data_IF_595942787542
#
_entry.id   IF_595942787542
#
_cell.length_a   1.000
_cell.length_b   1.000
_cell.length_c   1.000
_cell.angle_alpha   90.00
_cell.angle_beta   90.00
_cell.angle_gamma   90.00
#
_symmetry.space_group_name_H-M   'P 1'
#
loop_
_entity.id
_entity.type
_entity.pdbx_description
1 polymer ?
#
# COMPACT_ATOMS: atom_id res chain seq x y z
N UNK A 1 -33.40 -17.87 34.74
CA UNK A 1 -32.64 -18.64 33.87
C UNK A 1 -32.95 -18.47 32.75
N UNK A 2 -31.93 -17.28 31.97
CA UNK A 2 -32.23 -17.41 30.06
C UNK A 2 -31.85 -18.07 29.73
N UNK A 3 -32.76 -19.24 28.90
CA UNK A 3 -32.67 -19.85 28.28
C UNK A 3 -31.63 -19.89 26.88
N UNK A 4 -30.30 -20.48 26.76
CA UNK A 4 -29.54 -20.76 25.68
C UNK A 4 -29.97 -19.73 24.67
N UNK A 5 -31.24 -20.27 23.81
CA UNK A 5 -31.84 -19.38 22.87
C UNK A 5 -32.20 -18.35 22.71
N UNK A 6 -32.66 -17.39 23.91
CA UNK A 6 -32.72 -16.08 24.07
C UNK A 6 -31.61 -15.35 24.22
N UNK A 7 -30.28 -15.95 24.87
CA UNK A 7 -28.99 -15.35 25.32
C UNK A 7 -28.09 -15.26 23.76
N UNK A 8 -28.33 -16.24 22.67
CA UNK A 8 -28.24 -16.28 21.01
C UNK A 8 -28.86 -15.25 20.81
N UNK A 9 -30.18 -15.04 20.56
CA UNK A 9 -30.94 -14.14 20.31
C UNK A 9 -30.39 -12.71 20.76
N UNK A 10 -30.47 -12.24 21.89
CA UNK A 10 -29.93 -11.02 22.22
C UNK A 10 -28.79 -10.66 21.38
N UNK A 11 -27.64 -11.50 21.62
CA UNK A 11 -26.12 -11.49 20.68
C UNK A 11 -26.45 -10.73 19.28
N UNK A 12 -27.21 -12.39 18.72
CA UNK A 12 -27.83 -11.46 17.61
C UNK A 12 -28.38 -10.51 16.76
N UNK A 13 -29.36 -10.15 17.91
CA UNK A 13 -30.04 -9.02 17.49
C UNK A 13 -29.76 -7.61 17.47
N UNK A 14 -28.27 -7.57 18.72
CA UNK A 14 -27.46 -6.54 18.74
C UNK A 14 -26.46 -6.37 18.00
N UNK A 15 -25.64 -7.72 17.20
CA UNK A 15 -24.78 -7.76 16.16
C UNK A 15 -25.84 -7.02 14.76
N UNK A 16 -26.06 -6.79 14.57
CA UNK A 16 -27.57 -6.85 13.31
C UNK A 16 -27.97 -5.24 13.99
N UNK A 17 -28.23 -5.33 14.99
CA UNK A 17 -28.68 -3.80 15.37
C UNK A 17 -27.33 -2.91 15.19
N UNK A 18 -25.74 -3.62 15.64
CA UNK A 18 -24.58 -2.67 15.50
C UNK A 18 -24.32 -2.60 13.71
N UNK A 19 -24.38 -3.44 13.33
CA UNK A 19 -24.47 -3.06 12.42
C UNK A 19 -25.10 -2.36 11.41
N UNK A 20 -26.16 -2.15 10.93
CA UNK A 20 -27.19 -1.34 10.62
C UNK A 20 -26.73 0.01 11.37
N UNK A 21 -26.49 0.22 12.45
CA UNK A 21 -26.32 1.24 13.07
C UNK A 21 -24.26 1.85 12.18
N UNK A 22 -23.67 0.93 11.90
CA UNK A 22 -22.13 1.50 11.42
C UNK A 22 -22.23 1.51 10.31
N UNK A 23 -23.22 0.44 9.52
CA UNK A 23 -22.96 1.33 7.96
C UNK A 23 -24.32 1.85 7.46
N UNK A 24 -25.24 1.66 8.09
CA UNK A 24 -26.45 2.76 7.63
C UNK A 24 -26.73 4.33 8.33
N UNK A 25 -26.40 3.93 9.65
CA UNK A 25 -27.34 5.27 10.64
C UNK A 25 -26.31 5.94 10.31
N UNK A 26 -24.65 5.51 11.41
CA UNK A 26 -23.83 6.43 11.30
C UNK A 26 -23.08 7.33 10.28
N UNK A 27 -22.81 6.42 9.25
CA UNK A 27 -22.34 7.45 7.49
C UNK A 27 -22.93 8.40 7.36
N UNK A 28 -24.05 8.39 7.26
CA UNK A 28 -25.49 9.13 6.51
C UNK A 28 -26.33 10.18 7.67
N UNK A 29 -26.05 10.08 8.70
CA UNK A 29 -27.22 10.63 9.79
C UNK A 29 -26.08 10.94 11.01
N UNK A 30 -25.16 10.51 11.20
CA UNK A 30 -24.47 10.85 12.39
C UNK A 30 -23.01 11.64 12.51
N UNK A 31 -22.53 10.87 11.19
CA UNK A 31 -20.76 11.56 11.16
C UNK A 31 -20.61 13.17 11.09
N UNK A 32 -19.80 13.12 11.38
CA UNK A 32 -19.49 15.17 11.39
C UNK A 32 -19.08 14.97 9.94
N UNK A 33 -18.85 13.75 8.97
CA UNK A 33 -18.24 14.38 7.57
C UNK A 33 -19.48 14.44 7.15
N UNK A 34 -20.57 14.08 7.37
CA UNK A 34 -22.26 13.77 6.74
C UNK A 34 -21.90 15.30 5.61
N UNK A 35 -22.11 16.29 6.29
CA UNK A 35 -22.27 17.89 4.71
C UNK A 35 -21.02 17.80 4.00
N UNK A 36 -20.16 17.03 3.98
CA UNK A 36 -18.69 17.42 3.27
C UNK A 36 -19.50 16.97 1.92
N UNK A 37 -19.34 17.26 0.22
CA UNK A 37 -19.78 17.07 -0.86
C UNK A 37 -19.32 15.93 -1.37
N UNK A 38 -19.57 15.01 -2.19
CA UNK A 38 -18.91 14.02 -2.61
C UNK A 38 -20.27 12.92 -3.39
N UNK A 39 -19.59 11.50 -4.29
CA UNK A 39 -20.40 10.84 -5.10
C UNK A 39 -21.29 10.10 -3.86
N UNK A 40 -22.84 9.54 -4.15
CA UNK A 40 -23.63 8.68 -3.43
C UNK A 40 -22.59 7.69 -3.50
N UNK A 41 -22.75 6.68 -2.14
CA UNK A 41 -21.83 5.68 -1.88
C UNK A 41 -22.54 4.56 -2.85
N UNK A 42 -21.84 3.76 -3.82
CA UNK A 42 -21.90 2.75 -4.81
C UNK A 42 -23.06 1.49 -3.93
N UNK A 43 -21.95 1.35 -3.08
CA UNK A 43 -22.53 -0.49 -2.39
C UNK A 43 -22.24 -0.16 -0.67
N UNK A 44 -23.42 -0.70 0.29
CA UNK A 44 -22.91 -0.40 1.35
C UNK A 44 -21.51 -1.14 2.30
N UNK A 45 -21.15 -2.34 1.74
CA UNK A 45 -19.99 -3.06 1.95
C UNK A 45 -18.87 -3.03 1.59
N UNK A 46 -18.43 -2.14 0.18
CA UNK A 46 -17.36 -1.86 -0.11
C UNK A 46 -17.17 0.11 -0.84
N UNK A 47 -18.23 0.59 -0.28
CA UNK A 47 -18.06 1.96 -0.74
C UNK A 47 -17.65 2.28 -2.12
N UNK A 48 -16.69 3.20 -2.61
CA UNK A 48 -16.13 3.25 -3.57
C UNK A 48 -14.69 2.58 -3.93
N UNK A 49 -14.70 1.18 -2.78
CA UNK A 49 -13.30 0.77 -3.28
C UNK A 49 -13.27 0.21 -4.90
N UNK A 50 -14.45 -0.84 -4.73
CA UNK A 50 -14.27 -1.67 -6.40
C UNK A 50 -14.57 -0.75 -7.22
N UNK A 51 -14.47 0.74 -7.45
CA UNK A 51 -14.59 1.73 -8.68
C UNK A 51 -12.51 2.22 -8.08
N UNK A 52 -12.10 2.70 -7.48
CA UNK A 52 -11.03 2.65 -7.00
C UNK A 52 -10.15 1.83 -7.54
N UNK A 53 -10.43 0.50 -7.32
CA UNK A 53 -9.48 -0.65 -7.71
C UNK A 53 -9.58 -1.08 -8.97
N UNK A 54 -11.02 -0.69 -9.41
CA UNK A 54 -10.62 -1.67 -11.39
C UNK A 54 -10.68 -0.37 -12.35
N UNK A 55 -11.01 1.17 -12.06
CA UNK A 55 -10.35 2.14 -12.99
C UNK A 55 -8.74 2.92 -13.10
N UNK A 56 -8.72 3.00 -14.29
CA UNK A 56 -7.27 3.18 -13.78
C UNK A 56 -7.48 4.45 -12.53
N UNK A 57 -5.66 3.75 -12.42
CA UNK A 57 -4.97 4.44 -11.01
C UNK A 57 -5.47 6.47 -10.98
N UNK A 58 -6.32 7.16 -10.06
CA UNK A 58 -6.38 8.39 -10.22
C UNK A 58 -7.41 9.40 -11.00
N UNK A 59 -7.87 8.12 -12.00
CA UNK A 59 -8.72 8.78 -12.65
C UNK A 59 -10.24 9.04 -11.81
N UNK A 60 -10.32 7.71 -10.87
CA UNK A 60 -11.98 8.49 -10.16
C UNK A 60 -12.48 9.38 -9.44
N UNK A 61 -10.76 9.56 -8.54
CA UNK A 61 -10.22 10.45 -7.80
C UNK A 61 -10.49 12.41 -8.59
N UNK A 62 -9.53 11.88 -9.87
CA UNK A 62 -9.85 13.12 -10.85
C UNK A 62 -11.01 13.43 -10.68
N UNK A 63 -12.17 12.74 -11.16
CA UNK A 63 -13.41 12.85 -11.95
C UNK A 63 -14.43 13.24 -10.64
N UNK A 64 -14.25 12.62 -9.33
CA UNK A 64 -14.82 13.45 -8.34
C UNK A 64 -14.33 14.73 -7.70
N UNK A 65 -13.06 15.36 -8.04
CA UNK A 65 -12.44 16.30 -7.27
C UNK A 65 -12.81 17.68 -8.65
N UNK A 66 -12.99 17.13 -9.64
CA UNK A 66 -13.65 18.04 -10.95
C UNK A 66 -14.85 18.30 -10.40
N UNK A 67 -15.73 17.22 -10.12
CA UNK A 67 -17.62 17.31 -9.85
C UNK A 67 -17.83 17.70 -8.76
N UNK A 68 -17.18 17.89 -7.11
CA UNK A 68 -17.20 18.30 -5.59
C UNK A 68 -16.65 19.05 -5.23
N UNK A 69 -15.05 19.14 -6.03
CA UNK A 69 -14.41 20.56 -5.53
C UNK A 69 -13.07 19.61 -4.87
N UNK A 70 -12.37 20.64 -3.96
CA UNK A 70 -10.40 20.18 -3.87
C UNK A 70 -11.06 19.20 -2.45
N UNK A 71 -12.18 18.66 -1.55
CA UNK A 71 -12.44 18.18 -0.22
C UNK A 71 -13.79 17.36 -0.44
N UNK A 72 -13.02 16.11 -0.97
CA UNK A 72 -14.71 15.58 -0.79
C UNK A 72 -14.82 14.19 -0.17
N UNK A 73 -15.95 13.89 0.23
CA UNK A 73 -15.67 13.05 1.24
C UNK A 73 -16.37 11.20 -0.03
N UNK A 74 -15.70 11.01 0.61
CA UNK A 74 -15.64 9.04 0.04
C UNK A 74 -16.26 8.15 0.72
N UNK A 75 -16.86 6.85 0.71
CA UNK A 75 -17.25 6.23 1.49
C UNK A 75 -16.02 4.53 0.85
N UNK A 76 -15.55 4.31 2.15
CA UNK A 76 -14.28 3.13 2.38
C UNK A 76 -15.10 1.64 2.51
N UNK A 77 -14.64 0.81 3.02
CA UNK A 77 -15.57 -0.40 3.49
C UNK A 77 -16.38 -0.26 4.70
N UNK A 78 -17.19 -1.33 4.46
CA UNK A 78 -18.41 -0.39 5.52
C UNK A 78 -19.26 0.45 5.82
N UNK A 79 -18.78 1.29 4.22
CA UNK A 79 -19.26 2.49 4.41
C UNK A 79 -18.76 3.67 5.24
N UNK A 80 -17.45 3.15 5.48
CA UNK A 80 -16.69 4.04 6.71
C UNK A 80 -16.02 5.79 5.98
N UNK A 81 -16.83 6.50 6.24
CA UNK A 81 -16.61 8.09 5.25
C UNK A 81 -14.90 8.30 5.93
N UNK A 82 -14.54 8.70 4.54
CA UNK A 82 -13.48 9.22 3.85
C UNK A 82 -13.10 10.38 3.24
N UNK A 83 -11.73 10.92 3.39
CA UNK A 83 -11.77 12.57 2.72
C UNK A 83 -10.98 12.47 2.08
N UNK A 84 -10.98 12.33 0.51
CA UNK A 84 -10.14 13.08 -0.36
C UNK A 84 -9.61 14.56 -0.40
N UNK A 85 -8.48 14.54 0.16
CA UNK A 85 -8.09 16.52 -0.36
C UNK A 85 -6.89 16.78 -1.07
N UNK A 86 -7.72 17.27 -2.35
CA UNK A 86 -6.59 17.91 -3.18
C UNK A 86 -6.64 19.24 -2.89
N UNK A 87 -6.52 20.45 -1.77
CA UNK A 87 -5.92 21.25 -1.41
C UNK A 87 -4.59 21.59 -1.27
N UNK A 88 -3.65 22.10 -2.05
CA UNK A 88 -2.55 22.08 -1.36
C UNK A 88 -2.18 23.09 -0.06
N UNK A 89 -2.55 23.56 0.42
CA UNK A 89 -2.64 24.41 1.87
C UNK A 89 -3.15 23.23 2.46
N UNK A 90 -4.31 22.81 2.43
CA UNK A 90 -4.29 21.79 3.47
C UNK A 90 -3.76 20.49 3.56
N UNK A 91 -2.94 20.03 2.23
CA UNK A 91 -2.52 18.91 2.13
C UNK A 91 -0.86 19.24 2.82
N UNK A 92 -0.76 20.52 2.39
CA UNK A 92 0.72 21.06 3.56
C UNK A 92 0.35 21.39 5.17
N UNK A 93 -0.75 21.16 5.60
CA UNK A 93 -1.00 21.00 7.02
C UNK A 93 -1.30 19.54 7.46
N UNK A 94 -1.57 18.96 6.58
CA UNK A 94 -1.64 17.76 6.77
C UNK A 94 0.03 16.57 7.07
N UNK A 95 0.71 16.85 5.96
CA UNK A 95 1.79 15.95 5.42
C UNK A 95 2.95 16.89 6.17
N UNK A 96 2.87 18.38 6.65
CA UNK A 96 4.30 19.16 7.26
C UNK A 96 4.09 20.06 8.41
N UNK A 97 2.69 20.38 8.56
CA UNK A 97 2.42 21.28 9.74
C UNK A 97 2.22 20.63 10.80
N UNK A 98 1.79 19.38 10.50
CA UNK A 98 0.51 18.81 11.95
C UNK A 98 0.92 17.23 11.42
N UNK A 99 1.95 16.58 10.55
CA UNK A 99 1.99 15.17 10.66
C UNK A 99 1.80 13.97 11.26
N UNK A 100 1.81 14.29 12.49
CA UNK A 100 1.94 13.69 13.49
C UNK A 100 0.61 13.80 14.42
N UNK A 101 -0.46 14.34 13.77
CA UNK A 101 -1.47 14.43 13.97
C UNK A 101 -2.15 13.57 13.52
N UNK A 102 -1.76 13.25 12.25
CA UNK A 102 -2.36 12.29 11.04
C UNK A 102 -1.63 11.07 10.79
N UNK A 103 -2.19 10.40 11.84
CA UNK A 103 -1.40 8.77 11.78
C UNK A 103 -1.94 8.35 10.68
N UNK A 104 -1.61 7.18 10.00
CA UNK A 104 -1.53 6.52 8.87
C UNK A 104 -2.28 5.23 9.48
N UNK A 105 -3.08 4.77 8.29
CA UNK A 105 -4.56 3.70 8.93
C UNK A 105 -3.34 2.37 8.81
N UNK A 106 -3.73 1.49 9.86
CA UNK A 106 -3.04 0.18 9.74
C UNK A 106 -2.81 -0.39 8.12
N UNK A 107 -1.26 -1.04 8.14
CA UNK A 107 -1.26 -2.05 6.87
C UNK A 107 -0.57 -3.19 7.10
N UNK A 108 -1.53 -4.03 7.75
CA UNK A 108 -0.98 -6.05 8.06
C UNK A 108 -0.23 -6.10 7.11
N UNK A 109 -0.51 -6.03 5.29
CA UNK A 109 0.26 -6.87 4.63
C UNK A 109 1.33 -5.71 3.90
N UNK A 110 1.45 -4.51 4.41
CA UNK A 110 2.60 -3.75 4.16
C UNK A 110 3.46 -3.62 5.56
N UNK A 111 3.16 -3.81 6.56
CA UNK A 111 4.54 -3.72 7.61
C UNK A 111 4.84 -5.54 7.57
N UNK A 112 4.33 -6.39 6.67
CA UNK A 112 4.62 -7.67 6.68
C UNK A 112 6.13 -8.03 5.58
N UNK A 113 5.55 -7.07 5.13
CA UNK A 113 6.86 -6.84 3.52
C UNK A 113 7.70 -5.77 3.97
N UNK A 114 7.56 -5.35 4.68
CA UNK A 114 8.77 -3.57 4.71
C UNK A 114 8.46 -3.62 6.69
N UNK A 115 8.94 -4.18 6.98
CA UNK A 115 8.55 -4.06 8.33
C UNK A 115 8.36 -2.89 9.30
N UNK A 116 8.34 -2.90 10.79
CA UNK A 116 7.87 -1.15 11.01
C UNK A 116 8.90 -0.54 11.05
N UNK A 117 9.29 0.17 9.95
CA UNK A 117 10.87 0.43 9.29
C UNK A 117 10.44 1.78 9.38
N UNK A 118 11.00 2.72 8.93
CA UNK A 118 10.66 4.44 8.81
C UNK A 118 9.16 4.97 7.85
N UNK A 119 8.95 3.79 7.15
CA UNK A 119 7.94 4.37 6.40
C UNK A 119 6.69 3.96 7.12
N UNK A 120 6.25 3.10 8.33
CA UNK A 120 4.91 2.72 9.02
C UNK A 120 5.34 3.06 10.12
N UNK A 121 6.57 3.55 10.43
CA UNK A 121 6.43 4.23 12.32
C UNK A 121 5.71 5.45 12.56
N UNK A 122 5.61 5.80 13.32
CA UNK A 122 4.46 6.78 14.00
C UNK A 122 5.26 7.59 15.15
N UNK A 123 4.52 9.19 15.33
CA UNK A 123 5.09 9.55 15.99
C UNK A 123 6.75 9.59 16.72
N UNK A 124 7.19 9.40 17.38
CA UNK A 124 8.33 9.58 18.46
C UNK A 124 9.34 8.33 17.46
N UNK A 125 8.89 7.33 17.48
CA UNK A 125 9.83 6.73 16.54
C UNK A 125 10.06 6.66 15.25
N UNK A 126 9.49 7.40 14.96
CA UNK A 126 9.59 7.91 12.94
C UNK A 126 10.60 9.08 13.37
N UNK A 127 10.04 9.83 14.02
CA UNK A 127 11.45 11.19 14.39
C UNK A 127 12.51 10.30 14.94
N UNK A 128 12.53 9.16 15.66
CA UNK A 128 14.02 9.11 15.87
C UNK A 128 15.14 8.33 14.56
N UNK A 129 13.98 7.30 14.51
CA UNK A 129 14.01 6.55 12.91
C UNK A 129 14.87 7.43 11.98
N UNK A 130 13.53 8.64 11.69
CA UNK A 130 14.87 9.57 10.57
C UNK A 130 15.33 10.43 10.72
N UNK A 131 15.62 11.06 12.33
CA UNK A 131 16.86 11.55 12.36
C UNK A 131 18.42 10.46 12.47
N UNK A 132 18.31 9.03 12.47
CA UNK A 132 19.16 8.51 12.47
C UNK A 132 19.74 8.03 10.81
N UNK A 133 18.71 8.11 9.98
CA UNK A 133 18.30 7.89 8.63
C UNK A 133 19.40 9.31 7.77
N UNK A 134 18.77 10.46 7.81
CA UNK A 134 18.90 11.25 6.99
C UNK A 134 19.95 11.58 6.83
N UNK A 135 21.88 11.23 7.44
CA UNK A 135 22.63 11.74 7.34
C UNK A 135 23.47 10.71 6.52
N UNK A 136 22.77 9.41 5.88
CA UNK A 136 23.35 8.71 4.71
C UNK A 136 22.71 9.22 3.58
N UNK A 137 21.65 10.06 3.63
CA UNK A 137 21.24 10.66 2.45
C UNK A 137 21.53 12.48 2.55
N UNK A 138 22.68 12.75 3.08
CA UNK A 138 22.87 13.44 2.87
C UNK A 138 23.97 13.64 1.49
N UNK A 139 23.48 14.98 0.98
CA UNK A 139 24.42 15.21 -0.81
C UNK A 139 25.61 14.79 -0.96
N UNK A 140 26.45 15.04 0.34
CA UNK A 140 27.98 14.39 0.19
C UNK A 140 27.87 13.20 -0.32
N UNK A 141 27.16 12.70 0.52
CA UNK A 141 27.15 10.62 0.85
C UNK A 141 26.47 10.19 -0.50
N UNK A 142 25.14 10.96 -1.40
CA UNK A 142 24.40 10.48 -2.27
C UNK A 142 25.38 10.38 -3.37
N UNK A 143 26.28 11.98 -3.53
CA UNK A 143 27.50 11.57 -4.19
C UNK A 143 28.49 10.51 -4.82
N UNK A 144 28.61 10.01 -3.65
CA UNK A 144 30.04 8.67 -3.45
C UNK A 144 29.57 7.77 -3.63
N UNK A 145 28.04 7.79 -4.46
CA UNK A 145 26.97 6.40 -4.71
C UNK A 145 26.91 6.51 -6.35
N UNK A 146 27.09 7.69 -6.83
CA UNK A 146 27.32 7.55 -8.22
C UNK A 146 27.92 6.81 -8.85
N UNK A 147 29.11 6.29 -8.71
CA UNK A 147 29.85 4.94 -9.62
C UNK A 147 29.54 3.70 -9.69
N UNK A 148 28.28 3.57 -8.28
CA UNK A 148 27.61 2.51 -8.27
C UNK A 148 26.50 2.65 -9.55
N UNK A 149 25.59 3.67 -9.49
CA UNK A 149 24.48 4.31 -10.29
C UNK A 149 24.66 3.81 -11.36
N UNK A 150 26.24 4.33 -12.24
CA UNK A 150 26.49 4.47 -13.43
C UNK A 150 27.00 3.06 -14.12
N UNK A 151 27.75 2.42 -12.90
CA UNK A 151 27.77 0.71 -13.33
C UNK A 151 26.75 -0.10 -13.38
N UNK A 152 25.78 0.08 -12.43
CA UNK A 152 24.43 -0.98 -12.89
C UNK A 152 23.84 -0.45 -14.03
N UNK A 153 23.61 0.79 -14.55
CA UNK A 153 23.16 1.29 -15.63
C UNK A 153 23.64 0.98 -16.82
N UNK A 154 24.71 1.04 -17.09
CA UNK A 154 25.74 0.42 -18.60
C UNK A 154 25.27 -1.32 -18.21
N UNK A 155 25.15 -1.88 -17.04
CA UNK A 155 24.90 -3.57 -17.40
C UNK A 155 23.42 -3.09 -17.49
N UNK A 156 22.49 -2.51 -17.40
CA UNK A 156 20.80 -2.62 -17.48
C UNK A 156 21.44 -2.01 -18.96
N UNK A 157 22.01 -1.19 -19.43
CA UNK A 157 22.02 -0.92 -21.53
C UNK A 157 22.50 -1.79 -22.06
N UNK A 158 23.38 -2.65 -21.76
CA UNK A 158 24.52 -4.06 -22.13
C UNK A 158 22.98 -4.93 -22.48
N UNK A 159 22.68 -4.87 -21.78
CA UNK A 159 20.80 -6.24 -21.42
C UNK A 159 19.85 -5.75 -22.05
N UNK A 160 19.55 -4.69 -22.45
CA UNK A 160 18.71 -4.18 -23.29
C UNK A 160 19.34 -3.92 -25.22
N UNK A 161 20.53 -3.36 -25.09
CA UNK A 161 21.01 -3.45 -26.14
C UNK A 161 21.18 -4.70 -27.14
N UNK A 162 21.45 -5.74 -26.03
CA UNK A 162 21.50 -7.66 -26.98
C UNK A 162 19.90 -7.90 -27.09
N UNK A 163 18.81 -7.31 -26.38
CA UNK A 163 17.29 -7.85 -26.89
C UNK A 163 17.20 -6.64 -27.84
N UNK A 164 17.69 -5.79 -28.12
CA UNK A 164 17.43 -4.55 -29.50
C UNK A 164 18.05 -5.41 -30.55
N UNK A 165 19.30 -5.75 -30.63
CA UNK A 165 20.07 -6.76 -31.44
C UNK A 165 19.86 -8.02 -32.00
N UNK A 166 18.76 -8.53 -31.01
CA UNK A 166 18.33 -9.73 -31.67
C UNK A 166 16.93 -9.50 -31.94
N UNK A 167 16.22 -8.32 -32.26
CA UNK A 167 15.35 -7.80 -33.05
C UNK A 167 14.14 -7.61 -32.35
N UNK A 168 13.86 -7.67 -30.95
CA UNK A 168 13.03 -7.67 -30.13
C UNK A 168 12.32 -6.12 -30.21
N UNK A 169 11.65 -5.65 -30.80
CA UNK A 169 10.95 -4.46 -30.65
C UNK A 169 9.56 -3.88 -29.49
N UNK A 170 9.83 -4.61 -29.02
CA UNK A 170 8.71 -4.35 -27.69
C UNK A 170 9.23 -5.26 -26.33
N UNK A 171 10.31 -4.38 -25.54
CA UNK A 171 10.73 -4.50 -24.01
C UNK A 171 10.06 -4.06 -23.11
N UNK A 172 9.50 -5.01 -22.05
CA UNK A 172 9.09 -4.70 -20.87
C UNK A 172 9.92 -4.01 -19.87
N UNK A 173 10.40 -2.98 -19.52
CA UNK A 173 11.69 -2.77 -18.34
C UNK A 173 11.52 -2.84 -16.81
N UNK A 174 10.06 -2.71 -16.95
CA UNK A 174 9.70 -2.55 -15.50
C UNK A 174 10.25 -3.58 -14.63
N UNK A 175 10.56 -5.42 -14.92
CA UNK A 175 11.28 -6.24 -14.45
C UNK A 175 12.78 -5.35 -14.18
N UNK A 176 13.41 -5.24 -15.28
CA UNK A 176 14.93 -5.00 -15.19
C UNK A 176 15.00 -3.64 -14.37
N UNK A 177 14.19 -2.66 -14.29
CA UNK A 177 14.10 -1.23 -13.46
C UNK A 177 14.23 -2.06 -11.98
N UNK A 178 13.37 -2.92 -11.66
CA UNK A 178 13.35 -3.77 -10.29
C UNK A 178 14.17 -4.08 -9.71
N UNK A 179 15.06 -4.88 -10.70
CA UNK A 179 15.91 -5.56 -10.49
C UNK A 179 17.44 -4.75 -10.47
N UNK A 180 17.45 -3.63 -11.47
CA UNK A 180 18.51 -2.79 -11.14
C UNK A 180 18.71 -1.73 -10.02
N UNK A 181 17.47 -1.60 -9.58
CA UNK A 181 17.01 -0.84 -8.28
C UNK A 181 17.54 -1.39 -6.98
N UNK A 182 17.21 -2.82 -7.14
CA UNK A 182 17.70 -3.48 -6.06
C UNK A 182 19.18 -3.94 -6.10
N UNK A 183 19.70 -3.88 -6.83
CA UNK A 183 20.76 -4.18 -7.23
C UNK A 183 22.17 -2.96 -6.37
N UNK A 184 21.62 -1.51 -6.56
CA UNK A 184 22.09 -0.45 -6.65
C UNK A 184 21.75 -0.51 -4.91
N UNK A 185 20.42 -0.44 -4.70
CA UNK A 185 20.31 -0.28 -3.06
C UNK A 185 20.95 -1.21 -2.32
N UNK A 186 21.47 -2.16 -2.66
CA UNK A 186 22.29 -3.86 -1.84
C UNK A 186 22.97 -3.15 -2.18
N UNK A 187 24.03 -3.25 -3.11
CA UNK A 187 25.69 -2.61 -2.89
C UNK A 187 26.11 -1.31 -2.17
N UNK A 188 25.16 -0.04 -2.42
CA UNK A 188 25.37 0.98 -1.85
C UNK A 188 24.97 0.90 -0.12
N UNK A 189 23.79 0.55 0.22
CA UNK A 189 23.32 0.83 1.05
C UNK A 189 23.76 -0.27 2.21
N UNK A 190 23.65 -1.83 1.90
CA UNK A 190 23.95 -3.49 2.68
C UNK A 190 25.95 -3.63 2.35
N UNK A 191 26.29 -3.02 1.09
CA UNK A 191 27.03 -3.45 0.59
C UNK A 191 27.37 -4.99 -0.14
N UNK A 192 26.19 -5.49 -0.43
CA UNK A 192 26.20 -6.70 -1.24
C UNK A 192 25.60 -6.71 -2.61
N UNK A 193 26.30 -7.37 -3.00
CA UNK A 193 25.95 -8.06 -4.97
C UNK A 193 24.60 -8.76 -5.05
N UNK A 194 23.48 -8.63 -4.87
CA UNK A 194 22.42 -9.61 -5.85
C UNK A 194 22.76 -9.89 -7.00
N UNK A 195 23.40 -8.98 -7.51
CA UNK A 195 23.80 -9.45 -9.29
C UNK A 195 22.19 -9.79 -10.11
N UNK A 196 21.57 -9.25 -9.80
CA UNK A 196 19.52 -10.02 -10.09
C UNK A 196 19.64 -9.26 -11.56
N UNK A 197 20.06 -8.66 -11.81
CA UNK A 197 20.16 -8.36 -13.52
C UNK A 197 21.03 -9.32 -14.22
N UNK A 198 21.86 -10.14 -13.99
CA UNK A 198 22.38 -11.35 -14.46
C UNK A 198 21.83 -12.97 -14.29
N UNK A 199 21.41 -12.94 -13.16
CA UNK A 199 21.91 -14.08 -12.45
C UNK A 199 20.09 -14.16 -11.64
N UNK A 200 19.68 -15.20 -11.36
CA UNK A 200 18.58 -15.46 -10.63
C UNK A 200 19.34 -15.54 -9.40
N UNK A 201 17.87 -14.82 -8.72
CA UNK A 201 18.20 -14.03 -7.09
C UNK A 201 17.03 -13.83 -6.54
N UNK A 202 17.07 -14.88 -4.70
CA UNK A 202 16.09 -15.35 -3.97
C UNK A 202 15.18 -14.09 -3.61
N UNK A 203 16.17 -13.04 -3.46
CA UNK A 203 15.44 -11.59 -2.97
C UNK A 203 14.41 -11.00 -3.97
N UNK A 204 15.59 -10.78 -4.92
CA UNK A 204 14.63 -10.25 -6.46
C UNK A 204 13.54 -11.12 -6.50
N UNK A 205 13.20 -12.01 -6.49
CA UNK A 205 11.94 -12.75 -6.72
C UNK A 205 10.79 -12.72 -5.60
N UNK A 206 11.27 -13.00 -4.62
CA UNK A 206 10.21 -12.48 -3.58
C UNK A 206 9.65 -11.03 -3.62
N UNK A 207 10.39 -9.67 -3.83
CA UNK A 207 10.11 -8.79 -4.17
C UNK A 207 9.07 -8.89 -5.17
N UNK A 208 9.58 -9.19 -6.38
CA UNK A 208 8.77 -9.55 -7.54
C UNK A 208 7.45 -10.15 -7.23
N UNK A 209 7.11 -11.26 -6.73
CA UNK A 209 5.92 -11.99 -6.49
C UNK A 209 5.51 -11.02 -5.43
N UNK A 210 5.85 -10.43 -4.38
CA UNK A 210 4.65 -9.05 -3.50
C UNK A 210 4.50 -7.83 -4.10
N UNK A 211 5.03 -7.16 -5.28
CA UNK A 211 5.13 -5.91 -5.52
C UNK A 211 4.53 -5.36 -7.13
N UNK A 212 5.08 -6.75 -7.96
CA UNK A 212 5.15 -6.84 -9.68
C UNK A 212 3.93 -7.89 -9.69
N UNK A 213 3.52 -8.51 -9.03
CA UNK A 213 2.48 -9.30 -9.10
C UNK A 213 1.15 -8.64 -10.07
N UNK A 214 0.59 -9.32 -11.11
CA UNK A 214 -0.75 -8.98 -11.06
C UNK A 214 -1.79 -8.93 -10.22
N UNK A 215 -2.36 -8.11 -9.76
CA UNK A 215 -3.07 -7.83 -8.30
C UNK A 215 -4.72 -8.68 -9.07
N UNK A 216 -5.19 -9.58 -8.84
CA UNK A 216 -6.28 -10.19 -8.67
C UNK A 216 -6.96 -9.96 -7.69
N UNK A 217 -8.98 -9.76 -7.97
CA UNK A 217 -9.84 -9.16 -6.50
C UNK A 217 -9.91 -9.69 -5.83
N UNK A 218 -9.50 -10.92 -5.69
CA UNK A 218 -9.17 -12.11 -4.64
C UNK A 218 -7.80 -11.44 -3.95
N UNK A 219 -6.79 -11.21 -4.37
CA UNK A 219 -5.77 -10.86 -3.69
C UNK A 219 -5.95 -9.23 -2.95
N UNK A 220 -6.49 -8.28 -3.80
CA UNK A 220 -6.78 -7.08 -3.39
C UNK A 220 -7.99 -7.12 -1.82
N UNK A 221 -9.24 -7.92 -2.31
CA UNK A 221 -9.84 -8.28 -1.25
C UNK A 221 -8.71 -8.83 0.33
N UNK A 222 -7.85 -9.89 0.01
CA UNK A 222 -7.15 -10.38 1.02
C UNK A 222 -6.48 -9.34 2.04
N UNK A 223 -5.58 -8.33 0.79
CA UNK A 223 -5.13 -6.97 1.17
C UNK A 223 -5.82 -6.33 2.09
N UNK A 224 -6.90 -5.89 2.17
CA UNK A 224 -7.86 -4.72 2.53
C UNK A 224 -8.27 -5.64 3.55
N UNK A 225 -9.40 -7.01 4.06
CA UNK A 225 -9.66 -7.51 4.74
C UNK A 225 -8.50 -7.95 5.48
N UNK A 226 -7.26 -8.02 5.23
CA UNK A 226 -6.42 -8.40 6.23
C UNK A 226 -5.85 -7.31 7.72
N UNK A 227 -6.54 -5.99 7.04
CA UNK A 227 -6.48 -4.73 7.97
C UNK A 227 -7.36 -4.58 9.42
N UNK A 228 -8.78 -5.26 8.87
CA UNK A 228 -9.55 -5.60 9.51
C UNK A 228 -9.69 -6.82 10.75
N UNK A 229 -9.51 -8.29 9.61
CA UNK A 229 -9.56 -9.77 9.78
C UNK A 229 -8.03 -10.05 10.26
N UNK A 230 -6.97 -9.56 10.94
CA UNK A 230 -5.73 -10.37 10.63
C UNK A 230 -5.93 -11.64 10.56
N UNK A 231 -6.53 -12.69 10.76
CA UNK A 231 -6.33 -14.08 11.18
C UNK A 231 -6.87 -14.63 9.17
N UNK A 232 -7.19 -13.66 8.33
CA UNK A 232 -7.47 -14.05 6.95
C UNK A 232 -6.43 -14.22 6.38
N UNK A 233 -5.02 -13.73 6.62
CA UNK A 233 -4.11 -14.21 6.18
C UNK A 233 -3.37 -15.54 6.13
N UNK A 234 -3.87 -16.41 7.36
CA UNK A 234 -3.76 -17.25 8.16
C UNK A 234 -4.79 -18.40 7.08
N UNK A 235 -5.45 -18.30 6.42
CA UNK A 235 -6.26 -19.52 5.70
C UNK A 235 -5.21 -19.82 4.33
N UNK A 236 -5.60 -20.78 4.32
CA UNK A 236 -4.14 -21.81 3.03
C UNK A 236 -4.88 -21.43 2.16
N UNK A 237 -5.05 -20.54 1.48
CA UNK A 237 -5.48 -19.95 -0.16
C UNK A 237 -4.22 -19.89 -0.89
N UNK A 238 -3.98 -20.27 -1.99
CA UNK A 238 -2.61 -20.19 -2.73
C UNK A 238 -1.87 -18.28 -2.61
N UNK A 239 -2.70 -17.37 -3.19
CA UNK A 239 -2.50 -16.08 -2.60
C UNK A 239 -1.68 -15.79 -1.25
N UNK A 240 -2.59 -16.21 -0.46
CA UNK A 240 -2.07 -16.15 1.20
C UNK A 240 -0.90 -17.07 1.07
N UNK A 241 -0.29 -18.23 0.72
CA UNK A 241 0.89 -18.94 0.51
C UNK A 241 2.05 -18.17 -0.24
N UNK A 242 1.82 -17.53 -1.30
CA UNK A 242 2.71 -16.88 -2.21
C UNK A 242 2.82 -15.72 -1.25
N UNK A 243 2.50 -15.04 -0.95
CA UNK A 243 2.66 -13.92 0.21
C UNK A 243 3.26 -14.51 1.41
N UNK A 244 3.13 -15.00 1.99
CA UNK A 244 3.90 -15.78 3.32
C UNK A 244 5.31 -16.15 2.66
N UNK A 245 5.17 -16.72 1.49
CA UNK A 245 6.55 -17.35 0.88
C UNK A 245 7.44 -16.25 0.48
N UNK A 246 6.85 -15.20 0.07
CA UNK A 246 7.93 -13.90 -0.17
C UNK A 246 8.11 -13.34 0.87
N UNK A 247 7.18 -12.72 1.92
CA UNK A 247 8.14 -12.31 3.65
C UNK A 247 8.73 -13.31 4.32
N UNK A 248 8.44 -14.77 3.97
CA UNK A 248 9.52 -15.46 4.76
C UNK A 248 11.12 -15.87 4.22
N UNK A 249 11.16 -15.16 2.81
CA UNK A 249 12.40 -15.14 2.34
C UNK A 249 13.18 -13.26 2.79
N UNK A 250 12.12 -12.47 2.74
CA UNK A 250 12.85 -11.39 2.69
C UNK A 250 13.31 -11.25 4.66
N UNK A 251 11.93 -11.96 5.43
CA UNK A 251 12.57 -11.84 6.80
C UNK A 251 13.82 -13.29 7.25
N UNK A 252 14.34 -13.44 6.41
CA UNK A 252 15.83 -14.00 6.19
C UNK A 252 17.17 -13.84 6.75
#
# INVERSE_FOLDING_TARGET
>A
MFDLVSLINFFVFGFIGWITYKIYIWPYYISPLRKIPGPPSENPFYGHIKTIMTEESGEPQLRWIKQYGNIVKLYGLFNEPNILVADPKIIQEISVNHTYDYIKPPSVSAVAIAGRGLVFAEGDDHKRQRKMMNPAFAHSNIKEMIPTFIRVALILKGLIEDKVNLGESNINLTPYLSKATLDIIGLVGFNYEFNSLTSPNELAEAYDILMNAQPTALSIAMTILSDYVPFIRKIPIDVNRRFRHGCAIIDR
#
